data_IF_286983031307
#
_entry.id   IF_286983031307
#
_cell.length_a   1.000
_cell.length_b   1.000
_cell.length_c   1.000
_cell.angle_alpha   90.00
_cell.angle_beta   90.00
_cell.angle_gamma   90.00
#
_symmetry.space_group_name_H-M   'P 1'
#
loop_
_entity.id
_entity.type
_entity.pdbx_description
1 polymer ?
#
# COMPACT_ATOMS: atom_id res chain seq x y z
N UNK A 1 -13.13 -32.52 -23.67
CA UNK A 1 -11.91 -31.21 -23.57
C UNK A 1 -11.08 -31.31 -22.01
N UNK A 2 -10.11 -31.47 -22.40
CA UNK A 2 -9.00 -31.59 -21.01
C UNK A 2 -9.18 -29.99 -20.31
N UNK A 3 -9.48 -30.20 -18.96
CA UNK A 3 -8.82 -29.17 -18.41
C UNK A 3 -7.31 -28.79 -18.02
N UNK A 4 -6.88 -27.36 -18.60
CA UNK A 4 -5.64 -27.17 -18.51
C UNK A 4 -5.14 -27.07 -17.30
N UNK A 5 -5.80 -27.61 -15.77
CA UNK A 5 -5.65 -27.27 -14.67
C UNK A 5 -4.25 -28.52 -13.71
N UNK A 6 -4.29 -29.36 -14.83
CA UNK A 6 -3.43 -30.70 -14.58
C UNK A 6 -2.19 -30.29 -14.78
N UNK A 7 -1.26 -29.33 -15.67
CA UNK A 7 0.15 -29.61 -15.82
C UNK A 7 1.02 -28.39 -15.63
N UNK A 8 0.61 -27.84 -14.29
CA UNK A 8 1.66 -27.11 -13.37
C UNK A 8 2.02 -26.00 -14.13
N UNK A 9 1.38 -25.74 -14.39
CA UNK A 9 1.31 -24.17 -15.60
C UNK A 9 0.88 -22.68 -14.58
N UNK A 10 1.67 -22.21 -14.65
CA UNK A 10 1.61 -20.68 -13.89
C UNK A 10 0.65 -19.60 -14.42
N UNK A 11 -0.13 -19.31 -14.25
CA UNK A 11 -0.71 -17.63 -14.72
C UNK A 11 -0.09 -16.64 -15.09
N UNK A 12 0.15 -16.23 -15.79
CA UNK A 12 1.14 -15.07 -16.15
C UNK A 12 0.19 -13.86 -16.47
N UNK A 13 0.39 -13.00 -16.07
CA UNK A 13 -0.41 -11.58 -16.03
C UNK A 13 0.95 -10.76 -16.74
N UNK A 14 0.71 -10.29 -18.03
CA UNK A 14 1.98 -8.98 -18.30
C UNK A 14 0.83 -7.63 -18.17
N UNK A 15 1.08 -6.82 -17.78
CA UNK A 15 0.48 -5.46 -17.99
C UNK A 15 1.10 -4.05 -17.87
N UNK A 16 0.96 -3.37 -19.24
CA UNK A 16 1.68 -2.14 -19.39
C UNK A 16 0.37 -1.08 -19.82
N UNK A 17 0.80 0.00 -19.19
CA UNK A 17 -0.34 1.09 -18.81
C UNK A 17 0.69 1.96 -18.87
N UNK A 18 0.02 4.12 -19.37
CA UNK A 18 0.38 4.68 -19.42
C UNK A 18 -0.29 5.31 -17.97
N UNK A 19 0.48 5.28 -16.77
CA UNK A 19 -0.04 5.36 -15.36
C UNK A 19 0.03 7.03 -15.41
N UNK A 20 -1.46 7.62 -14.49
CA UNK A 20 -1.66 8.92 -15.10
C UNK A 20 -1.72 9.44 -15.89
N UNK A 21 -1.83 8.28 -17.83
CA UNK A 21 -1.76 8.76 -19.03
C UNK A 21 -0.45 9.36 -19.27
N UNK A 22 0.59 9.62 -18.41
CA UNK A 22 1.85 10.12 -18.86
C UNK A 22 2.84 9.28 -18.52
N UNK A 23 2.88 8.74 -17.73
CA UNK A 23 4.23 7.63 -17.28
C UNK A 23 3.83 6.24 -17.66
N UNK A 24 4.60 5.68 -18.35
CA UNK A 24 4.72 4.03 -18.83
C UNK A 24 5.07 3.13 -17.57
N UNK A 25 3.98 2.28 -17.32
CA UNK A 25 4.25 1.35 -16.23
C UNK A 25 4.11 0.26 -16.69
N UNK A 26 4.79 -0.81 -16.04
CA UNK A 26 4.58 -2.61 -16.38
C UNK A 26 4.68 -3.04 -14.93
N UNK A 27 3.66 -3.91 -15.31
CA UNK A 27 3.49 -5.04 -14.30
C UNK A 27 3.40 -6.43 -14.55
N UNK A 28 3.73 -7.22 -14.00
CA UNK A 28 3.94 -8.86 -14.48
C UNK A 28 3.26 -9.09 -12.59
N UNK A 29 2.75 -10.29 -13.19
CA UNK A 29 2.25 -11.09 -11.89
C UNK A 29 2.44 -12.54 -12.45
N UNK A 30 2.59 -13.74 -11.89
CA UNK A 30 3.05 -14.91 -11.90
C UNK A 30 2.39 -15.61 -10.63
N UNK A 31 1.41 -16.50 -11.12
CA UNK A 31 0.45 -17.12 -10.38
C UNK A 31 0.87 -18.74 -10.60
N UNK A 32 1.33 -19.41 -9.99
CA UNK A 32 1.84 -20.69 -9.91
C UNK A 32 0.58 -21.44 -9.48
N UNK A 33 -0.46 -22.21 -10.39
CA UNK A 33 -1.33 -23.02 -9.94
C UNK A 33 -1.40 -24.34 -9.19
N UNK A 34 0.01 -25.03 -8.96
CA UNK A 34 0.51 -26.39 -8.79
C UNK A 34 0.59 -25.98 -7.15
N UNK A 35 0.76 -24.71 -6.58
CA UNK A 35 1.65 -24.39 -5.77
C UNK A 35 0.71 -24.62 -4.23
N UNK A 36 1.19 -25.02 -3.50
CA UNK A 36 0.26 -25.68 -2.23
C UNK A 36 -0.05 -24.63 -0.99
N UNK A 37 1.05 -23.31 -1.58
CA UNK A 37 0.73 -22.29 -0.71
C UNK A 37 0.73 -21.08 -0.68
N UNK A 38 -0.52 -21.27 -2.25
CA UNK A 38 -1.44 -20.27 -2.46
C UNK A 38 -0.27 -18.89 -3.28
N UNK A 39 1.07 -18.83 -2.99
CA UNK A 39 2.14 -17.73 -3.30
C UNK A 39 1.76 -17.37 -4.98
N UNK A 40 1.59 -16.27 -4.60
CA UNK A 40 1.95 -15.27 -5.84
C UNK A 40 3.21 -13.96 -6.05
N UNK A 41 3.80 -13.90 -7.11
CA UNK A 41 4.96 -13.31 -7.72
C UNK A 41 4.70 -11.83 -7.95
N UNK A 42 5.31 -11.04 -8.12
CA UNK A 42 4.91 -9.57 -8.89
C UNK A 42 5.92 -9.06 -8.56
N UNK A 43 6.13 -8.16 -10.20
CA UNK A 43 7.64 -7.16 -10.35
C UNK A 43 6.83 -5.84 -11.10
N UNK A 44 7.62 -4.75 -10.62
CA UNK A 44 7.06 -3.66 -11.85
C UNK A 44 7.89 -2.78 -11.78
N UNK A 45 7.95 -1.62 -12.86
CA UNK A 45 8.74 -0.95 -13.41
C UNK A 45 7.90 0.55 -13.50
N UNK A 46 8.34 1.86 -13.54
CA UNK A 46 7.29 3.12 -13.23
C UNK A 46 8.66 4.03 -13.80
N UNK A 47 8.44 4.29 -15.13
CA UNK A 47 9.68 5.54 -15.34
C UNK A 47 9.40 6.42 -14.97
N UNK A 48 10.69 7.19 -15.97
CA UNK A 48 10.75 8.71 -15.09
C UNK A 48 9.48 9.82 -15.28
N UNK A 49 8.90 10.68 -14.40
CA UNK A 49 8.22 11.93 -13.97
C UNK A 49 8.72 12.69 -13.04
N UNK A 50 7.91 14.35 -13.38
CA UNK A 50 7.73 14.55 -12.23
C UNK A 50 7.32 14.68 -11.16
N UNK A 51 7.55 14.40 -9.74
CA UNK A 51 6.68 13.82 -9.04
C UNK A 51 5.42 14.80 -8.61
N UNK A 52 5.46 16.09 -8.98
CA UNK A 52 4.12 16.96 -8.52
C UNK A 52 2.67 16.16 -9.25
N UNK A 53 3.16 15.33 -10.72
CA UNK A 53 2.04 14.83 -11.43
C UNK A 53 1.20 13.85 -11.01
N UNK A 54 2.38 13.25 -9.82
CA UNK A 54 0.94 11.91 -8.75
C UNK A 54 0.08 12.45 -8.06
N UNK A 55 0.29 13.80 -7.32
CA UNK A 55 -0.65 14.38 -6.92
C UNK A 55 -2.11 14.04 -6.53
N UNK A 56 -2.58 14.20 -8.09
CA UNK A 56 -4.33 13.84 -8.28
C UNK A 56 -4.23 11.96 -7.49
N UNK A 57 -2.96 11.02 -7.59
CA UNK A 57 -3.42 9.79 -6.82
C UNK A 57 -2.84 9.84 -5.21
N UNK A 58 -1.16 10.76 -5.18
CA UNK A 58 -0.84 10.72 -3.74
C UNK A 58 -1.48 11.32 -2.83
N UNK A 59 -2.20 12.12 -2.85
CA UNK A 59 -2.69 12.85 -1.81
C UNK A 59 -4.28 12.23 -1.27
N UNK A 60 -5.05 11.54 -1.67
CA UNK A 60 -6.00 11.04 -1.69
C UNK A 60 -5.70 9.51 -0.92
N UNK A 61 -4.55 8.98 -1.31
CA UNK A 61 -3.85 7.93 -0.95
C UNK A 61 -2.85 7.30 -0.36
N UNK A 62 -2.45 8.36 0.04
CA UNK A 62 -1.26 8.38 1.03
C UNK A 62 -0.76 9.54 2.15
N UNK A 63 -2.17 11.00 1.85
CA UNK A 63 -1.95 11.88 2.41
C UNK A 63 -0.40 12.76 1.96
N UNK A 64 -0.05 12.42 0.84
CA UNK A 64 1.07 13.13 0.28
C UNK A 64 0.94 14.47 -0.69
N UNK A 65 1.77 15.24 -0.71
CA UNK A 65 1.73 16.32 -1.62
C UNK A 65 3.08 16.36 -1.87
N UNK A 66 3.09 16.45 -3.02
CA UNK A 66 4.77 16.63 -3.72
C UNK A 66 4.63 17.32 -4.33
N UNK A 67 5.47 18.77 -3.68
CA UNK A 67 5.64 20.24 -4.04
C UNK A 67 6.62 20.07 -5.23
N UNK A 68 8.08 19.69 -5.34
CA UNK A 68 8.78 19.12 -6.44
C UNK A 68 9.45 17.86 -6.49
N UNK A 69 10.35 17.76 -7.29
CA UNK A 69 11.31 16.74 -7.71
C UNK A 69 11.29 15.45 -8.98
N UNK A 70 11.80 15.06 -9.26
CA UNK A 70 12.08 14.74 -10.52
C UNK A 70 12.07 12.58 -10.16
N UNK A 71 11.43 12.05 -10.65
CA UNK A 71 11.20 10.33 -10.65
C UNK A 71 12.08 10.27 -11.40
N UNK A 72 13.41 9.23 -11.59
CA UNK A 72 14.15 8.22 -12.74
C UNK A 72 13.56 7.43 -12.94
N UNK A 73 12.81 6.34 -11.82
CA UNK A 73 12.20 5.37 -12.01
C UNK A 73 11.64 4.70 -10.06
N UNK A 74 10.59 3.53 -10.67
CA UNK A 74 10.35 3.01 -9.79
C UNK A 74 10.92 1.56 -9.97
N UNK A 75 11.42 0.82 -9.24
CA UNK A 75 11.21 -0.96 -9.78
C UNK A 75 10.84 -1.61 -8.34
N UNK A 76 10.41 -3.08 -8.14
CA UNK A 76 9.79 -3.32 -7.45
C UNK A 76 9.51 -4.79 -7.53
N UNK A 77 9.55 -5.92 -6.80
CA UNK A 77 9.35 -6.91 -6.82
C UNK A 77 8.91 -7.77 -5.14
N UNK A 78 8.65 -8.82 -5.39
CA UNK A 78 8.19 -9.25 -4.12
C UNK A 78 7.07 -10.48 -4.40
N UNK A 79 6.50 -11.22 -3.38
CA UNK A 79 5.95 -12.20 -3.61
C UNK A 79 4.47 -12.22 -2.21
N UNK A 80 3.57 -12.86 -2.08
CA UNK A 80 2.61 -12.90 -1.67
C UNK A 80 1.50 -14.03 -1.73
N UNK A 81 1.56 -14.58 -0.31
CA UNK A 81 0.93 -15.81 0.16
C UNK A 81 -0.59 -15.14 0.74
N UNK A 82 -1.00 -16.76 1.20
CA UNK A 82 -2.64 -16.55 1.78
C UNK A 82 -2.71 -15.30 3.35
N UNK A 83 -1.63 -14.87 3.63
CA UNK A 83 -1.10 -14.13 5.36
C UNK A 83 -0.63 -12.81 4.94
N UNK A 84 0.31 -13.22 4.45
CA UNK A 84 1.73 -11.40 4.20
C UNK A 84 2.37 -11.51 2.63
N UNK A 85 2.46 -10.49 2.18
CA UNK A 85 3.09 -9.97 0.78
C UNK A 85 4.47 -9.23 1.40
N UNK A 86 5.59 -9.77 0.91
CA UNK A 86 7.24 -9.08 1.31
C UNK A 86 7.42 -8.83 -0.02
N UNK A 87 8.27 -7.31 0.34
CA UNK A 87 9.20 -7.14 -1.04
C UNK A 87 10.19 -6.16 -1.14
N UNK A 88 10.76 -5.82 -1.98
CA UNK A 88 11.96 -4.60 -2.23
C UNK A 88 11.83 -4.16 -3.45
N UNK A 89 11.95 -2.69 -2.82
CA UNK A 89 11.60 -1.59 -4.09
C UNK A 89 12.79 -0.48 -4.06
N UNK A 90 13.50 -0.45 -5.14
CA UNK A 90 14.31 0.75 -5.39
C UNK A 90 13.41 1.74 -6.10
N UNK A 91 13.36 3.42 -5.18
CA UNK A 91 12.93 4.61 -5.81
C UNK A 91 13.82 5.39 -6.43
N UNK A 92 13.89 5.95 -7.22
CA UNK A 92 15.36 6.51 -7.87
C UNK A 92 14.47 8.04 -8.15
N UNK A 93 15.63 9.16 -7.37
CA UNK A 93 14.57 10.32 -7.54
C UNK A 93 15.83 11.24 -6.81
N UNK A 94 15.43 13.07 -7.36
CA UNK A 94 16.55 14.17 -7.04
C UNK A 94 15.92 15.63 -6.77
N UNK A 95 15.96 15.99 -5.69
CA UNK A 95 15.36 17.27 -5.29
C UNK A 95 14.18 17.40 -4.65
N UNK A 96 13.84 16.07 -4.10
CA UNK A 96 12.08 15.56 -3.82
C UNK A 96 11.58 16.46 -2.49
N UNK A 97 10.85 17.25 -2.71
CA UNK A 97 10.00 17.99 -1.67
C UNK A 97 8.46 17.92 -1.64
N UNK A 98 8.46 17.46 -0.52
CA UNK A 98 6.69 16.96 0.06
C UNK A 98 6.18 17.55 1.15
N UNK A 99 5.15 17.56 1.44
CA UNK A 99 4.49 17.43 2.62
C UNK A 99 3.53 16.58 3.10
N UNK A 100 3.17 16.01 3.84
CA UNK A 100 2.11 15.19 4.59
C UNK A 100 0.90 16.36 4.91
N UNK A 101 -0.34 15.67 4.71
CA UNK A 101 -1.42 16.73 4.11
C UNK A 101 -2.74 15.59 4.98
N UNK A 102 -3.26 16.39 6.07
CA UNK A 102 -4.44 16.20 7.04
C UNK A 102 -5.70 16.14 6.07
N UNK A 103 -6.21 15.04 6.10
CA UNK A 103 -7.72 15.43 5.47
C UNK A 103 -8.37 16.24 6.51
N UNK A 104 -9.25 17.48 6.52
CA UNK A 104 -10.38 17.72 7.33
C UNK A 104 -11.50 17.37 7.90
N UNK A 105 -11.12 17.14 9.43
CA UNK A 105 -12.62 16.27 9.97
C UNK A 105 -14.13 16.38 9.72
N UNK A 106 -14.19 18.02 10.14
CA UNK A 106 -15.24 18.90 9.58
C UNK A 106 -16.06 18.64 7.90
N UNK A 107 -15.18 18.56 6.85
CA UNK A 107 -15.09 18.68 5.50
C UNK A 107 -14.04 18.34 4.71
N UNK A 108 -14.79 17.16 4.25
CA UNK A 108 -13.99 15.86 3.82
C UNK A 108 -13.28 16.16 2.45
N UNK A 109 -13.92 17.36 1.84
CA UNK A 109 -13.21 17.86 0.56
C UNK A 109 -11.98 19.12 0.68
N UNK A 110 -12.08 19.34 2.04
CA UNK A 110 -10.76 20.25 2.18
C UNK A 110 -9.69 19.30 2.66
N UNK A 111 -8.59 19.65 2.49
CA UNK A 111 -6.96 19.31 2.85
C UNK A 111 -6.64 20.56 3.61
N UNK A 112 -5.93 20.13 4.92
CA UNK A 112 -5.40 21.50 5.65
C UNK A 112 -3.56 21.17 5.60
N UNK A 113 -2.82 21.81 5.32
CA UNK A 113 -1.66 21.60 5.14
C UNK A 113 -1.42 21.92 7.15
N UNK A 114 -1.27 21.01 7.72
CA UNK A 114 -0.61 20.95 9.30
C UNK A 114 1.16 20.86 8.89
N UNK A 115 1.79 21.83 9.26
CA UNK A 115 3.07 21.98 9.77
C UNK A 115 3.86 20.58 9.99
N UNK A 116 5.45 20.71 9.02
CA UNK A 116 6.75 20.35 10.35
C UNK A 116 6.94 19.02 9.94
N UNK A 117 6.41 18.19 9.11
CA UNK A 117 7.32 16.93 8.46
C UNK A 117 7.62 17.02 7.27
N UNK A 118 8.68 17.38 6.81
CA UNK A 118 9.45 17.52 5.25
C UNK A 118 9.87 16.00 5.32
N UNK A 119 9.44 15.64 4.22
CA UNK A 119 10.27 14.37 3.40
C UNK A 119 12.00 14.31 4.01
N UNK A 120 12.23 13.50 4.41
CA UNK A 120 13.43 13.33 5.26
C UNK A 120 14.65 13.18 3.98
N UNK A 121 14.34 12.50 3.25
CA UNK A 121 15.00 11.98 1.74
C UNK A 121 14.80 13.15 0.36
N UNK A 122 15.52 13.77 0.15
CA UNK A 122 15.60 14.37 -0.92
C UNK A 122 15.92 14.18 -2.19
N UNK A 123 16.87 12.99 -1.71
CA UNK A 123 17.52 12.37 -3.12
C UNK A 123 17.83 10.39 -2.94
N UNK A 124 17.38 9.31 -3.90
CA UNK A 124 17.79 8.56 -3.52
C UNK A 124 18.51 8.14 -5.26
N UNK A 125 20.05 8.07 -5.37
CA UNK A 125 20.81 7.59 -3.95
C UNK A 125 20.98 8.65 -3.12
N UNK A 126 21.53 9.17 -1.67
CA UNK A 126 21.64 9.92 -1.19
C UNK A 126 22.93 10.75 -1.15
N UNK A 127 22.89 11.79 -0.57
CA UNK A 127 23.91 12.96 -0.41
C UNK A 127 25.75 11.85 -0.53
N UNK A 128 25.50 10.61 -0.12
CA UNK A 128 26.94 9.74 0.23
C UNK A 128 26.81 8.55 -0.98
N UNK A 129 26.04 9.03 -1.83
CA UNK A 129 26.26 8.15 -2.76
C UNK A 129 25.63 6.67 -2.61
N UNK A 130 24.79 6.68 -1.44
CA UNK A 130 24.17 5.23 -0.66
C UNK A 130 22.98 5.36 -1.62
N UNK A 131 22.67 4.04 -2.34
CA UNK A 131 21.18 3.57 -3.11
C UNK A 131 20.92 3.10 -1.55
N UNK A 132 19.52 3.32 -1.75
CA UNK A 132 18.55 2.65 -0.55
C UNK A 132 17.16 2.27 -1.35
N UNK A 133 17.38 1.11 -0.60
CA UNK A 133 15.89 -0.39 -1.46
C UNK A 133 15.30 -0.21 -0.24
N UNK A 134 14.05 0.11 -0.35
CA UNK A 134 13.24 -0.42 0.45
C UNK A 134 12.61 -1.97 0.75
N UNK A 135 11.99 -1.85 1.80
CA UNK A 135 11.65 -3.05 1.94
C UNK A 135 9.97 -2.98 1.87
N UNK A 136 9.24 -3.82 1.57
CA UNK A 136 7.47 -3.82 1.33
C UNK A 136 7.21 -4.84 2.01
N UNK A 137 6.54 -4.77 2.70
CA UNK A 137 5.55 -5.37 3.49
C UNK A 137 4.23 -5.21 3.67
N UNK A 138 3.52 -6.15 4.10
CA UNK A 138 1.58 -5.86 4.21
C UNK A 138 1.19 -7.23 4.98
N UNK A 139 0.12 -6.95 6.07
CA UNK A 139 -0.45 -8.22 6.24
C UNK A 139 -1.71 -8.43 5.63
N UNK A 140 -2.40 -9.50 4.79
CA UNK A 140 -3.43 -9.45 4.12
C UNK A 140 -4.45 -9.42 5.01
N UNK A 141 -5.41 -8.60 4.72
CA UNK A 141 -7.07 -8.46 5.49
C UNK A 141 -7.84 -9.46 4.53
N UNK A 142 -8.36 -10.35 5.22
CA UNK A 142 -9.04 -11.78 4.55
C UNK A 142 -9.86 -11.34 3.74
N UNK A 143 -10.78 -9.98 4.11
CA UNK A 143 -11.94 -10.25 3.17
C UNK A 143 -11.95 -8.94 2.21
N UNK A 144 -10.28 -8.77 2.07
CA UNK A 144 -10.10 -7.40 0.89
C UNK A 144 -9.27 -8.56 -0.36
N UNK A 145 -9.65 -8.01 -1.51
CA UNK A 145 -9.01 -8.26 -3.02
C UNK A 145 -7.68 -8.47 -2.78
N UNK A 146 -6.88 -9.29 -3.89
CA UNK A 146 -5.85 -9.20 -4.22
C UNK A 146 -5.16 -8.04 -4.47
N UNK A 147 -5.93 -7.08 -5.01
CA UNK A 147 -5.64 -5.66 -5.67
C UNK A 147 -5.08 -4.70 -4.62
N UNK A 148 -5.90 -4.73 -3.32
CA UNK A 148 -5.47 -3.74 -2.22
C UNK A 148 -4.49 -4.58 -1.15
N UNK A 149 -3.72 -5.96 -1.06
CA UNK A 149 -3.06 -6.67 -0.70
C UNK A 149 -1.38 -6.03 -1.85
N UNK A 150 -1.96 -5.90 -2.63
CA UNK A 150 -0.40 -5.83 -3.13
C UNK A 150 -0.53 -4.22 -3.32
N UNK A 151 -1.66 -3.19 -3.62
CA UNK A 151 -1.29 -2.16 -3.27
C UNK A 151 -1.08 -1.10 -1.88
N UNK A 152 -1.46 -1.98 -0.97
CA UNK A 152 -1.23 -1.83 0.78
C UNK A 152 0.57 -2.07 0.76
N UNK A 153 0.89 -3.38 0.44
CA UNK A 153 2.71 -3.51 0.30
C UNK A 153 3.31 -2.70 -0.54
N UNK A 154 3.10 -2.02 -1.68
CA UNK A 154 3.57 -0.96 -2.35
C UNK A 154 3.47 0.52 -1.87
N UNK A 155 2.57 0.54 -0.85
CA UNK A 155 2.09 1.89 -0.78
C UNK A 155 3.30 1.42 0.64
N UNK A 156 3.98 1.00 1.72
CA UNK A 156 4.71 0.99 2.45
C UNK A 156 6.12 0.96 2.20
N UNK A 157 6.19 0.21 0.96
CA UNK A 157 7.85 0.51 0.19
C UNK A 157 7.64 1.74 -0.60
N UNK A 158 6.99 2.79 -1.03
CA UNK A 158 7.14 4.16 -1.23
C UNK A 158 6.86 5.53 0.04
N UNK A 159 6.46 4.95 0.85
CA UNK A 159 6.54 5.44 2.73
C UNK A 159 8.47 5.59 2.41
N UNK A 160 8.48 4.08 2.81
CA UNK A 160 10.11 3.86 3.46
C UNK A 160 10.95 4.17 2.59
N UNK A 161 10.35 4.39 1.00
CA UNK A 161 11.68 5.41 0.31
C UNK A 161 11.91 6.65 0.65
N UNK A 162 10.77 7.38 0.87
CA UNK A 162 10.86 8.87 0.86
C UNK A 162 10.75 9.01 2.26
N UNK A 163 10.76 8.32 3.74
CA UNK A 163 10.86 8.66 4.60
C UNK A 163 11.21 7.90 5.66
N UNK A 164 12.11 8.42 6.74
CA UNK A 164 12.89 6.99 7.73
C UNK A 164 11.79 6.70 8.19
N UNK A 165 12.27 5.25 8.18
CA UNK A 165 11.50 3.76 8.91
C UNK A 165 10.81 4.45 10.46
N UNK A 166 11.40 5.14 11.06
CA UNK A 166 10.67 5.16 12.58
C UNK A 166 9.33 6.05 12.68
N UNK A 167 9.14 7.12 11.38
CA UNK A 167 8.39 7.97 11.24
C UNK A 167 7.25 7.65 9.90
N UNK A 168 7.77 6.46 9.11
CA UNK A 168 6.91 5.39 7.92
C UNK A 168 5.86 4.74 9.22
N UNK A 169 6.61 3.73 10.23
CA UNK A 169 5.78 2.58 10.89
C UNK A 169 4.28 3.91 11.60
N UNK A 170 5.01 4.53 12.20
CA UNK A 170 3.77 5.87 13.09
C UNK A 170 2.33 6.35 11.66
N UNK A 171 3.01 6.25 10.60
CA UNK A 171 1.64 6.65 9.65
C UNK A 171 0.94 5.51 8.98
N UNK A 172 1.29 4.33 9.26
CA UNK A 172 0.73 2.72 8.96
C UNK A 172 -0.03 2.24 10.17
N UNK A 173 0.26 2.64 11.15
CA UNK A 173 -0.28 2.61 12.74
C UNK A 173 -1.73 3.04 13.03
N UNK A 174 -1.37 4.20 12.13
CA UNK A 174 -2.54 5.65 12.64
C UNK A 174 -4.25 5.08 11.92
N UNK A 175 -3.62 4.47 11.06
CA UNK A 175 -5.42 4.61 10.47
C UNK A 175 -5.74 3.05 10.16
N UNK A 176 -5.03 1.90 10.98
CA UNK A 176 -6.02 0.84 10.70
C UNK A 176 -6.29 -0.01 12.55
N UNK A 177 -5.59 0.34 13.18
CA UNK A 177 -5.69 -0.55 14.44
C UNK A 177 -6.84 -0.01 15.30
N UNK A 178 -6.96 1.68 15.33
CA UNK A 178 -7.84 2.16 16.10
C UNK A 178 -9.26 1.70 15.26
N UNK A 179 -9.31 1.59 14.49
CA UNK A 179 -11.08 1.64 13.33
C UNK A 179 -11.56 0.29 13.25
N UNK A 180 -10.41 -1.07 13.77
CA UNK A 180 -10.90 -2.26 13.19
C UNK A 180 -10.95 -2.49 14.97
N UNK A 181 -10.71 -2.36 16.08
CA UNK A 181 -10.66 -2.35 17.57
C UNK A 181 -11.56 -2.08 17.58
N UNK A 182 -12.66 -0.63 17.56
CA UNK A 182 -13.70 0.05 17.57
C UNK A 182 -15.07 -0.65 17.35
N UNK A 183 -14.49 -1.63 15.71
CA UNK A 183 -16.03 -1.54 14.98
C UNK A 183 -16.03 -3.23 15.73
N UNK A 184 -15.16 -3.93 16.30
CA UNK A 184 -15.07 -5.40 16.57
C UNK A 184 -15.43 -5.25 18.34
N UNK A 185 -15.29 -4.53 18.87
CA UNK A 185 -15.89 -4.13 20.68
C UNK A 185 -17.32 -4.04 20.43
N UNK A 186 -17.91 -3.37 19.36
CA UNK A 186 -18.74 -2.54 19.11
C UNK A 186 -20.15 -3.63 18.81
N UNK A 187 -19.56 -4.32 18.23
CA UNK A 187 -20.42 -5.64 17.35
C UNK A 187 -19.97 -7.08 18.39
N UNK A 188 -19.52 -7.04 19.49
CA UNK A 188 -19.28 -7.98 20.51
C UNK A 188 -20.37 -7.27 21.76
N UNK A 189 -20.50 -6.35 21.90
CA UNK A 189 -20.99 -5.46 22.93
C UNK A 189 -22.49 -5.57 22.41
N UNK A 190 -23.22 -5.44 21.15
CA UNK A 190 -23.96 -5.67 20.93
C UNK A 190 -25.15 -7.00 20.80
N UNK A 191 -24.30 -8.14 20.71
CA UNK A 191 -23.93 -9.76 20.64
C UNK A 191 -24.69 -9.96 22.04
N UNK A 192 -23.88 -9.51 22.84
CA UNK A 192 -23.55 -9.84 24.24
C UNK A 192 -25.54 -9.22 24.90
N UNK A 193 -25.33 -8.25 24.59
CA UNK A 193 -26.66 -7.43 25.22
C UNK A 193 -27.98 -7.95 24.19
N UNK A 194 -27.90 -9.14 23.58
CA UNK A 194 -29.24 -9.44 22.63
C UNK A 194 -29.11 -10.60 23.03
N UNK A 195 -28.33 -11.35 23.78
CA UNK A 195 -28.20 -12.67 24.17
C UNK A 195 -28.93 -12.65 25.20
N UNK A 196 -28.22 -11.66 26.87
CA UNK A 196 -28.53 -11.36 27.88
C UNK A 196 -30.01 -10.96 27.49
N UNK A 197 -30.69 -10.22 27.08
CA UNK A 197 -31.99 -10.25 26.32
C UNK A 197 -33.04 -11.38 26.47
N UNK A 198 -32.44 -12.04 25.38
CA UNK A 198 -33.24 -13.66 25.22
C UNK A 198 -33.02 -14.53 26.55
N UNK A 199 -31.91 -14.65 27.05
CA UNK A 199 -31.95 -15.71 28.26
C UNK A 199 -32.96 -14.87 28.96
N UNK A 200 -33.25 -14.16 29.10
CA UNK A 200 -34.00 -13.03 30.73
C UNK A 200 -35.82 -13.56 29.92
N UNK A 201 -35.95 -13.61 28.80
CA UNK A 201 -36.92 -13.87 28.24
C UNK A 201 -37.78 -15.13 28.13
N UNK A 202 -36.86 -15.97 28.08
CA UNK A 202 -37.30 -17.70 28.30
C UNK A 202 -37.10 -18.03 30.57
N UNK A 203 -36.82 -17.32 30.83
CA UNK A 203 -37.05 -17.80 31.96
C UNK A 203 -38.33 -17.09 32.94
N UNK A 204 -39.53 -16.55 32.17
CA UNK A 204 -39.91 -15.94 32.34
C UNK A 204 -41.61 -17.05 32.06
#
# INVERSE_FOLDING_TARGET
MKDSIRTGKSLIVNLQADFMKKTPLTLNFVFPLDSRVDTFFYAGHLSSAKMNEFNQASLPALGLKFEKGSLKEISFDGSANATISRGKMIMLYSDLEAEFVKKNEKDKNKFMSWAANTITFSSNPGKNNKLRTASMNFERVPYKGFGNFVWKTLQTGIMRSVMPSSKAQKSDSGSKVKKQKSATQQEDKKQTKKDKRKKKKSKS
#
